data_IF_019331871355
#
_entry.id   IF_019331871355
#
_cell.length_a   1.000
_cell.length_b   1.000
_cell.length_c   1.000
_cell.angle_alpha   90.00
_cell.angle_beta   90.00
_cell.angle_gamma   90.00
#
_symmetry.space_group_name_H-M   'P 1'
#
loop_
_entity.id
_entity.type
_entity.pdbx_description
1 polymer ?
#
# COMPACT_ATOMS: atom_id res chain seq x y z
N UNK A 1 -9.89 21.79 45.17
CA UNK A 1 -9.80 23.47 45.02
C UNK A 1 -7.96 23.44 44.22
N UNK A 2 -8.32 23.88 43.28
CA UNK A 2 -6.94 24.14 42.67
C UNK A 2 -7.21 25.52 41.54
N UNK A 3 -7.29 26.29 41.78
CA UNK A 3 -7.41 27.43 40.62
C UNK A 3 -6.65 27.56 39.33
N UNK A 4 -7.91 27.69 38.29
CA UNK A 4 -6.96 28.04 36.67
C UNK A 4 -6.73 29.23 36.63
N UNK A 5 -5.68 30.73 36.69
CA UNK A 5 -5.43 31.51 36.25
C UNK A 5 -6.05 31.75 34.97
N UNK A 6 -6.60 32.70 34.86
CA UNK A 6 -6.90 33.49 33.61
C UNK A 6 -6.12 34.87 33.31
N UNK A 7 -5.35 34.10 32.39
CA UNK A 7 -4.16 35.40 31.42
C UNK A 7 -4.29 35.32 30.23
N UNK A 8 -5.60 36.26 30.31
CA UNK A 8 -5.66 37.36 28.81
C UNK A 8 -4.96 38.25 29.23
N UNK A 9 -4.10 38.81 28.39
CA UNK A 9 -3.14 40.46 28.56
C UNK A 9 -4.21 41.21 28.07
N UNK A 10 -5.02 42.21 28.77
CA UNK A 10 -5.61 43.11 28.57
C UNK A 10 -4.49 44.21 27.29
N UNK A 11 -4.45 44.56 26.57
CA UNK A 11 -4.34 45.32 25.85
C UNK A 11 -5.30 46.02 24.63
N UNK A 12 -6.29 46.80 24.89
CA UNK A 12 -7.22 47.51 24.16
C UNK A 12 -6.16 47.92 22.55
N UNK A 13 -7.43 47.49 21.56
CA UNK A 13 -7.78 48.73 20.41
C UNK A 13 -7.84 47.80 19.41
N UNK A 14 -9.29 48.60 18.63
CA UNK A 14 -9.59 48.75 17.53
C UNK A 14 -8.92 47.66 16.24
N UNK A 15 -9.47 46.58 15.92
CA UNK A 15 -9.82 46.84 14.36
C UNK A 15 -10.35 45.58 13.78
N UNK A 16 -11.93 45.71 13.03
CA UNK A 16 -12.33 44.78 12.31
C UNK A 16 -11.64 44.34 11.93
N UNK A 17 -10.91 42.99 11.74
CA UNK A 17 -10.83 42.01 11.02
C UNK A 17 -10.67 40.53 11.66
N UNK A 18 -11.54 39.85 11.06
CA UNK A 18 -11.73 38.17 10.54
C UNK A 18 -10.39 37.48 11.23
N UNK A 19 -10.51 36.97 12.24
CA UNK A 19 -9.85 35.77 13.20
C UNK A 19 -10.76 35.13 13.96
N UNK A 20 -11.55 33.97 13.49
CA UNK A 20 -11.77 33.28 14.13
C UNK A 20 -10.83 32.77 15.28
N UNK A 21 -10.20 33.30 16.39
CA UNK A 21 -9.46 32.88 17.20
C UNK A 21 -10.35 31.61 18.47
N UNK A 22 -10.41 30.52 17.03
CA UNK A 22 -10.54 29.42 18.04
C UNK A 22 -9.70 29.04 18.90
N UNK A 23 -10.10 29.57 20.31
CA UNK A 23 -9.46 28.99 21.71
C UNK A 23 -9.72 27.68 21.51
N UNK A 24 -8.48 27.00 20.80
CA UNK A 24 -8.46 25.75 21.27
C UNK A 24 -8.37 25.09 22.88
N UNK A 25 -9.38 24.87 23.32
CA UNK A 25 -9.48 24.45 24.52
C UNK A 25 -8.60 23.06 24.83
N UNK A 26 -7.31 23.28 25.14
CA UNK A 26 -6.50 22.37 25.42
C UNK A 26 -6.32 21.31 26.72
N UNK A 27 -8.22 20.53 26.78
CA UNK A 27 -8.78 20.51 28.28
C UNK A 27 -8.00 18.71 27.89
N UNK A 28 -8.07 18.30 29.65
CA UNK A 28 -7.22 16.73 29.19
C UNK A 28 -9.08 15.72 29.42
N UNK A 29 -9.38 15.49 28.05
CA UNK A 29 -10.49 14.84 27.50
C UNK A 29 -11.14 13.93 27.78
N UNK A 30 -10.18 12.87 28.76
CA UNK A 30 -10.46 11.81 29.28
C UNK A 30 -9.93 12.20 31.29
N UNK A 31 -10.79 12.96 31.72
CA UNK A 31 -11.22 13.83 32.72
C UNK A 31 -12.36 12.78 33.27
N UNK A 32 -13.36 12.09 32.11
CA UNK A 32 -14.17 11.06 32.69
C UNK A 32 -14.62 9.88 31.68
N UNK A 33 -14.09 9.18 32.03
CA UNK A 33 -14.01 7.81 31.14
C UNK A 33 -15.82 8.03 29.83
N UNK A 34 -14.98 8.08 28.54
CA UNK A 34 -16.55 8.02 27.75
C UNK A 34 -16.40 6.76 27.04
N UNK A 35 -15.67 5.94 27.21
CA UNK A 35 -15.54 4.68 26.70
C UNK A 35 -16.23 3.44 27.64
N UNK A 36 -16.96 2.60 26.95
CA UNK A 36 -17.78 1.90 27.07
C UNK A 36 -17.30 0.15 27.87
N UNK A 37 -17.86 -0.72 28.00
CA UNK A 37 -17.57 -1.94 28.38
C UNK A 37 -15.95 -2.32 28.85
N UNK A 38 -15.61 -1.13 29.40
CA UNK A 38 -14.38 -1.54 30.19
C UNK A 38 -13.40 -0.96 29.35
N UNK A 39 -13.49 -0.57 28.61
CA UNK A 39 -12.56 0.48 27.17
C UNK A 39 -11.79 1.59 28.40
N UNK A 40 -10.21 1.89 28.02
CA UNK A 40 -9.37 3.05 28.75
C UNK A 40 -9.50 3.90 27.84
N UNK A 41 -9.70 5.33 28.10
CA UNK A 41 -9.52 6.46 27.52
C UNK A 41 -8.12 7.08 27.41
N UNK A 42 -7.48 7.03 26.26
CA UNK A 42 -6.64 8.19 25.98
C UNK A 42 -6.83 9.28 25.03
N UNK A 43 -6.05 10.45 25.73
CA UNK A 43 -5.63 11.37 24.52
C UNK A 43 -5.52 11.90 23.48
N UNK A 44 -5.69 11.38 22.64
CA UNK A 44 -6.12 11.63 20.92
C UNK A 44 -4.55 13.05 20.72
N UNK A 45 -3.89 12.85 19.71
CA UNK A 45 -3.10 13.51 19.02
C UNK A 45 -3.12 13.63 17.70
N UNK A 46 -3.80 15.13 17.53
CA UNK A 46 -3.94 15.20 16.05
C UNK A 46 -5.33 15.78 15.98
N UNK A 47 -6.07 15.30 14.99
CA UNK A 47 -7.69 15.75 14.79
C UNK A 47 -8.68 15.29 15.83
N UNK A 48 -8.42 14.24 16.39
CA UNK A 48 -9.15 13.15 17.51
C UNK A 48 -9.02 13.73 18.67
N UNK A 49 -9.97 14.21 19.74
CA UNK A 49 -9.53 14.83 20.83
C UNK A 49 -9.40 13.65 22.25
N UNK A 50 -10.04 12.47 21.54
CA UNK A 50 -9.84 10.91 22.67
C UNK A 50 -9.88 10.11 21.90
N UNK A 51 -9.28 9.03 22.18
CA UNK A 51 -9.12 8.27 21.61
C UNK A 51 -9.28 6.45 22.86
N UNK A 52 -10.68 6.00 22.54
CA UNK A 52 -10.93 4.22 23.25
C UNK A 52 -10.17 3.33 23.10
N UNK A 53 -9.59 2.65 23.88
CA UNK A 53 -8.59 1.23 24.01
C UNK A 53 -9.78 0.23 24.44
N UNK A 54 -10.58 -0.65 23.87
CA UNK A 54 -11.42 -1.35 24.00
C UNK A 54 -11.31 -2.50 24.31
N UNK A 55 -11.67 -3.31 25.32
CA UNK A 55 -11.64 -4.62 26.15
C UNK A 55 -11.90 -5.86 24.84
N UNK A 56 -11.21 -6.72 24.76
CA UNK A 56 -11.57 -7.80 24.06
C UNK A 56 -13.33 -7.83 23.74
N UNK A 57 -13.48 -8.52 22.45
CA UNK A 57 -14.95 -8.56 22.21
C UNK A 57 -15.78 -7.41 21.67
N UNK A 58 -14.98 -5.95 22.00
CA UNK A 58 -15.49 -4.96 22.01
C UNK A 58 -15.15 -3.65 20.54
N UNK A 59 -15.55 -3.17 19.89
CA UNK A 59 -15.25 -2.43 18.91
C UNK A 59 -16.12 -0.87 18.86
N UNK A 60 -15.48 0.00 17.96
CA UNK A 60 -15.84 0.98 17.79
C UNK A 60 -14.98 1.91 18.26
N UNK A 61 -15.65 3.65 18.22
CA UNK A 61 -15.00 4.74 18.71
C UNK A 61 -15.32 5.19 20.36
N UNK A 62 -16.10 3.90 21.00
CA UNK A 62 -16.49 4.83 22.39
C UNK A 62 -16.48 3.12 22.44
N UNK A 63 -16.29 1.76 21.92
CA UNK A 63 -16.72 0.84 22.71
C UNK A 63 -17.85 0.59 22.96
N UNK A 64 -18.93 0.47 22.17
CA UNK A 64 -20.37 0.23 22.63
C UNK A 64 -20.46 -1.24 21.62
N UNK A 65 -19.69 -1.52 20.75
CA UNK A 65 -20.48 -2.02 19.19
C UNK A 65 -19.30 -3.61 20.23
N UNK A 66 -19.90 -4.28 19.65
CA UNK A 66 -19.80 -5.99 20.04
C UNK A 66 -19.04 -6.98 19.21
N UNK A 67 -17.83 -7.41 18.80
CA UNK A 67 -17.05 -8.31 17.76
C UNK A 67 -18.04 -9.28 17.38
N UNK A 68 -19.15 -10.06 18.14
CA UNK A 68 -19.98 -10.86 17.64
C UNK A 68 -21.10 -10.17 16.50
N UNK A 69 -20.37 -9.26 15.63
CA UNK A 69 -21.01 -8.62 14.34
C UNK A 69 -21.99 -9.91 13.58
N UNK A 70 -23.09 -10.21 14.28
CA UNK A 70 -24.46 -10.49 13.23
C UNK A 70 -24.68 -9.68 13.20
N UNK A 71 -24.35 -8.90 11.55
CA UNK A 71 -24.90 -7.84 11.50
C UNK A 71 -26.53 -7.74 10.90
N UNK A 72 -27.21 -7.57 11.76
CA UNK A 72 -29.18 -7.40 10.96
C UNK A 72 -29.41 -5.47 10.30
N UNK A 73 -28.54 -6.24 8.81
CA UNK A 73 -29.06 -5.07 8.49
C UNK A 73 -30.47 -4.65 7.91
N UNK A 74 -31.33 -3.78 8.34
CA UNK A 74 -32.57 -3.58 8.36
C UNK A 74 -32.22 -2.61 7.17
N UNK A 75 -32.96 -2.82 5.77
CA UNK A 75 -33.97 -1.93 4.88
C UNK A 75 -35.03 -1.65 5.26
N UNK A 76 -35.37 -0.14 5.58
CA UNK A 76 -36.54 0.24 6.08
C UNK A 76 -38.09 0.14 4.90
N UNK A 77 -37.23 -0.88 3.76
CA UNK A 77 -38.94 -0.84 2.93
C UNK A 77 -39.04 -1.95 2.71
N UNK A 78 -39.15 -2.98 3.54
CA UNK A 78 -39.91 -4.43 3.13
C UNK A 78 -40.29 -5.27 4.67
N UNK A 79 -41.61 -5.09 4.96
CA UNK A 79 -41.86 -6.22 6.17
C UNK A 79 -41.93 -7.56 5.78
N UNK A 80 -41.08 -8.35 6.30
CA UNK A 80 -41.02 -9.84 6.13
C UNK A 80 -40.23 -10.84 5.37
N UNK A 81 -38.92 -9.76 4.53
CA UNK A 81 -38.09 -10.48 4.05
C UNK A 81 -36.88 -10.24 5.15
N UNK A 82 -36.69 -11.42 6.26
CA UNK A 82 -35.28 -12.02 6.86
C UNK A 82 -34.00 -12.31 5.57
N UNK A 83 -33.52 -11.67 5.38
CA UNK A 83 -31.91 -12.04 4.77
C UNK A 83 -31.01 -12.11 6.23
N UNK A 84 -30.70 -13.69 6.59
CA UNK A 84 -29.82 -13.85 7.10
C UNK A 84 -28.32 -13.68 6.39
N UNK A 85 -27.98 -12.48 6.75
CA UNK A 85 -26.29 -12.61 5.74
C UNK A 85 -25.43 -13.11 6.74
N UNK A 86 -25.18 -14.13 6.50
CA UNK A 86 -23.96 -15.35 6.91
C UNK A 86 -22.76 -14.76 6.32
N UNK A 87 -22.19 -13.70 7.15
CA UNK A 87 -20.67 -13.64 7.05
C UNK A 87 -20.43 -14.82 7.53
N UNK A 88 -19.82 -16.07 6.89
CA UNK A 88 -18.95 -16.89 7.38
C UNK A 88 -17.85 -16.83 6.78
N UNK A 89 -16.37 -15.66 7.52
CA UNK A 89 -15.24 -15.89 7.18
C UNK A 89 -15.00 -17.17 7.58
N UNK A 90 -15.39 -18.06 6.69
CA UNK A 90 -14.21 -19.53 6.82
C UNK A 90 -12.78 -18.91 6.51
N UNK A 91 -12.05 -19.29 7.40
CA UNK A 91 -10.57 -19.53 7.22
C UNK A 91 -10.26 -21.09 6.75
N UNK A 92 -10.13 -20.78 5.45
CA UNK A 92 -10.28 -21.58 4.29
C UNK A 92 -8.42 -21.70 3.96
N UNK A 93 -7.90 -22.83 4.76
CA UNK A 93 -6.29 -23.05 4.37
C UNK A 93 -6.40 -23.55 3.03
N UNK A 94 -5.86 -21.96 1.96
CA UNK A 94 -5.46 -22.36 0.80
C UNK A 94 -4.08 -23.03 0.53
N UNK A 95 -3.37 -23.92 2.01
CA UNK A 95 -2.07 -24.07 1.59
C UNK A 95 -2.36 -25.72 1.89
N UNK A 96 -3.36 -26.05 2.36
CA UNK A 96 -3.79 -27.60 2.27
C UNK A 96 -3.69 -28.27 1.30
N UNK A 97 -3.94 -28.02 0.12
CA UNK A 97 -4.16 -28.78 -1.10
C UNK A 97 -2.40 -28.73 -1.51
N UNK A 98 -1.20 -27.90 -0.95
CA UNK A 98 -0.03 -28.04 -1.21
C UNK A 98 0.44 -27.73 -2.57
N UNK A 99 -0.13 -26.22 -2.69
CA UNK A 99 -0.37 -25.97 -4.31
C UNK A 99 1.37 -25.31 -5.01
N UNK A 100 2.01 -25.24 -3.99
CA UNK A 100 3.39 -24.84 -4.15
C UNK A 100 4.35 -25.92 -5.14
N UNK A 101 5.16 -25.87 -6.35
CA UNK A 101 5.99 -27.25 -6.28
C UNK A 101 7.57 -26.95 -6.42
N UNK A 102 8.26 -27.94 -6.32
CA UNK A 102 9.65 -27.64 -6.65
C UNK A 102 10.38 -26.86 -5.07
N UNK A 103 9.86 -27.52 -3.94
CA UNK A 103 10.23 -27.04 -2.66
C UNK A 103 9.44 -25.68 -2.38
N UNK A 104 8.99 -25.31 -2.98
CA UNK A 104 8.43 -23.41 -2.35
C UNK A 104 7.36 -23.67 -0.74
N UNK A 105 7.61 -22.89 -0.34
CA UNK A 105 7.23 -23.33 0.80
C UNK A 105 5.47 -22.09 0.71
N UNK A 106 4.35 -22.84 1.48
CA UNK A 106 3.31 -22.11 1.04
C UNK A 106 3.07 -21.32 2.11
N UNK A 107 2.48 -19.83 1.61
CA UNK A 107 1.70 -19.25 2.42
C UNK A 107 0.12 -18.90 2.73
N UNK A 108 -0.45 -18.96 3.80
CA UNK A 108 -1.90 -19.03 3.00
C UNK A 108 -2.29 -17.51 3.34
N UNK A 109 -3.46 -17.26 3.31
CA UNK A 109 -3.99 -15.70 3.20
C UNK A 109 -5.26 -15.60 2.86
N UNK A 110 -5.98 -14.66 3.15
CA UNK A 110 -8.03 -14.54 2.98
C UNK A 110 -8.15 -14.90 1.46
N UNK A 111 -8.67 -15.93 1.27
CA UNK A 111 -8.84 -16.46 -0.11
C UNK A 111 -8.10 -16.32 -1.16
N UNK A 112 -6.80 -16.74 -0.78
CA UNK A 112 -5.93 -16.79 -1.70
C UNK A 112 -4.65 -17.97 -1.07
N UNK A 113 -3.28 -17.97 -1.84
CA UNK A 113 -2.21 -18.09 -1.22
C UNK A 113 -0.75 -17.57 -1.71
N UNK A 114 -0.16 -17.47 -1.34
CA UNK A 114 1.04 -17.02 -1.73
C UNK A 114 2.26 -17.79 -1.39
N UNK A 115 3.34 -18.74 -2.46
CA UNK A 115 4.22 -19.52 -2.68
C UNK A 115 5.92 -18.60 -2.34
N UNK A 116 6.64 -18.82 -1.76
CA UNK A 116 7.91 -18.55 -1.46
C UNK A 116 8.57 -19.44 -1.83
N UNK A 117 9.47 -19.45 -3.34
CA UNK A 117 9.88 -20.09 -4.14
C UNK A 117 11.38 -20.11 -4.38
N UNK A 118 12.11 -21.19 -3.80
CA UNK A 118 13.63 -21.36 -3.55
C UNK A 118 13.81 -21.25 -4.51
N UNK A 119 15.35 -20.40 -5.36
CA UNK A 119 16.18 -20.48 -6.58
C UNK A 119 16.37 -21.86 -6.82
N UNK A 120 16.20 -21.92 -7.99
CA UNK A 120 15.89 -20.76 -9.44
C UNK A 120 14.41 -21.11 -9.78
N UNK A 121 13.67 -21.58 -8.60
CA UNK A 121 12.22 -21.64 -9.15
C UNK A 121 11.38 -20.33 -9.08
N UNK A 122 10.28 -19.85 -10.04
CA UNK A 122 9.76 -18.72 -10.32
C UNK A 122 8.18 -19.35 -10.32
N UNK A 123 7.08 -17.97 -10.47
CA UNK A 123 6.15 -18.51 -10.64
C UNK A 123 4.79 -18.83 -9.79
N UNK A 124 3.26 -18.59 -9.69
CA UNK A 124 2.40 -18.26 -8.47
C UNK A 124 2.61 -19.70 -7.25
N UNK A 125 3.14 -20.79 -8.39
CA UNK A 125 3.14 -22.21 -7.88
C UNK A 125 4.48 -22.69 -7.86
N UNK A 126 5.47 -22.10 -8.44
CA UNK A 126 7.08 -22.42 -8.36
C UNK A 126 7.20 -23.64 -9.58
N UNK A 127 6.51 -22.97 -10.86
CA UNK A 127 6.18 -24.53 -11.24
C UNK A 127 7.76 -24.04 -12.15
N UNK A 128 7.81 -22.76 -12.89
CA UNK A 128 8.91 -22.37 -13.45
C UNK A 128 10.13 -22.59 -13.26
N UNK A 129 11.23 -22.98 -13.96
CA UNK A 129 12.64 -23.08 -12.95
C UNK A 129 13.26 -21.67 -14.16
N UNK A 130 13.54 -20.86 -13.56
CA UNK A 130 14.78 -19.70 -14.13
C UNK A 130 15.68 -19.91 -14.20
N UNK A 131 15.74 -21.04 -15.22
CA UNK A 131 17.24 -21.46 -15.65
C UNK A 131 16.63 -20.55 -17.53
N UNK A 132 15.56 -20.77 -18.06
CA UNK A 132 15.12 -20.10 -18.97
C UNK A 132 15.91 -18.50 -19.15
N UNK A 133 16.42 -18.46 -20.14
CA UNK A 133 17.24 -17.01 -20.11
C UNK A 133 15.47 -16.17 -20.84
N UNK A 134 14.73 -15.50 -20.34
CA UNK A 134 14.00 -14.39 -20.70
C UNK A 134 14.57 -13.31 -21.19
N UNK A 135 13.60 -12.28 -21.98
CA UNK A 135 14.00 -11.07 -22.22
C UNK A 135 15.24 -10.76 -23.27
N UNK A 136 15.88 -10.43 -23.25
CA UNK A 136 16.81 -10.20 -23.89
C UNK A 136 17.80 -11.29 -24.09
N UNK A 137 18.37 -12.09 -23.06
CA UNK A 137 18.92 -13.40 -23.03
C UNK A 137 18.28 -14.23 -23.66
N UNK A 138 17.28 -14.55 -23.38
CA UNK A 138 16.32 -15.80 -24.25
C UNK A 138 16.18 -15.16 -25.91
N UNK A 139 16.09 -13.99 -26.00
CA UNK A 139 15.89 -13.43 -27.35
C UNK A 139 14.39 -13.51 -27.64
N UNK A 140 13.25 -13.02 -26.28
CA UNK A 140 12.09 -12.43 -25.74
C UNK A 140 12.04 -11.20 -26.62
N UNK A 141 12.78 -10.62 -26.14
CA UNK A 141 12.95 -9.13 -26.48
C UNK A 141 14.08 -8.84 -27.53
N UNK A 142 13.87 -8.66 -28.67
CA UNK A 142 14.46 -8.10 -30.23
C UNK A 142 15.09 -6.85 -29.66
N UNK A 143 16.55 -6.38 -30.06
CA UNK A 143 17.19 -4.96 -29.61
C UNK A 143 15.56 -3.97 -31.11
N UNK A 144 15.32 -4.44 -32.08
CA UNK A 144 13.84 -3.39 -32.14
C UNK A 144 12.78 -2.91 -31.43
N UNK A 145 12.93 -3.89 -30.50
CA UNK A 145 11.17 -3.64 -29.52
C UNK A 145 11.57 -2.94 -28.35
N UNK A 146 13.30 -2.50 -28.69
CA UNK A 146 13.77 -1.71 -27.37
C UNK A 146 13.88 -0.07 -28.12
N UNK A 147 13.20 0.96 -27.98
CA UNK A 147 13.35 2.28 -28.08
C UNK A 147 13.53 3.11 -27.03
N UNK A 148 14.07 4.30 -27.61
CA UNK A 148 14.93 5.67 -26.07
C UNK A 148 14.59 6.95 -26.82
N UNK A 149 14.20 7.93 -26.16
CA UNK A 149 14.07 9.51 -26.28
C UNK A 149 15.32 9.91 -26.96
N UNK A 150 16.56 9.29 -26.49
CA UNK A 150 18.01 9.40 -26.97
C UNK A 150 18.93 8.67 -26.58
N UNK A 151 20.31 8.89 -27.06
CA UNK A 151 21.32 8.19 -26.95
C UNK A 151 22.34 9.14 -26.32
N UNK A 152 23.32 8.52 -25.30
CA UNK A 152 24.51 10.16 -25.20
C UNK A 152 25.48 9.18 -25.64
N UNK A 153 26.00 10.54 -26.33
CA UNK A 153 27.40 10.22 -27.06
C UNK A 153 28.97 10.92 -25.77
N UNK A 154 29.79 10.10 -25.79
CA UNK A 154 31.26 10.36 -24.85
C UNK A 154 32.10 10.48 -25.42
N UNK A 155 33.38 10.88 -24.85
CA UNK A 155 34.59 11.08 -25.51
C UNK A 155 34.58 11.12 -27.13
N UNK A 156 34.14 12.28 -27.67
CA UNK A 156 34.22 12.80 -28.68
C UNK A 156 33.62 11.87 -29.77
N UNK A 157 32.55 11.48 -29.47
CA UNK A 157 31.69 10.51 -29.88
C UNK A 157 32.13 9.22 -30.17
N UNK A 158 33.35 8.76 -29.16
CA UNK A 158 33.62 7.60 -29.57
C UNK A 158 33.04 6.35 -28.72
N UNK A 159 32.13 6.80 -27.70
CA UNK A 159 31.40 6.10 -26.54
C UNK A 159 29.99 6.72 -27.46
N UNK A 160 29.17 5.49 -27.59
CA UNK A 160 27.73 5.72 -27.47
C UNK A 160 27.17 4.85 -26.58
N UNK A 161 26.38 5.34 -25.97
CA UNK A 161 25.29 4.52 -24.62
C UNK A 161 23.71 4.30 -25.20
N UNK A 162 23.36 3.99 -26.04
CA UNK A 162 21.84 3.25 -26.65
C UNK A 162 21.40 1.79 -25.81
N UNK A 163 20.22 1.85 -25.97
CA UNK A 163 19.52 0.88 -25.22
C UNK A 163 20.51 -0.51 -25.86
N UNK A 164 19.96 -0.64 -27.36
CA UNK A 164 20.40 -1.61 -27.67
C UNK A 164 21.73 -2.21 -27.70
N UNK A 165 22.71 -1.83 -26.64
CA UNK A 165 23.65 -2.02 -26.06
C UNK A 165 24.23 -2.26 -24.82
N UNK A 166 22.98 -1.90 -23.87
CA UNK A 166 22.63 -2.20 -22.67
C UNK A 166 22.34 -3.61 -22.42
N UNK A 167 23.61 -4.58 -22.02
CA UNK A 167 23.83 -5.47 -21.40
C UNK A 167 24.27 -5.64 -20.44
N UNK A 168 23.52 -6.64 -19.22
CA UNK A 168 23.95 -7.26 -18.23
C UNK A 168 25.22 -8.52 -18.01
N UNK A 169 24.89 -9.06 -18.78
CA UNK A 169 25.48 -10.00 -18.92
C UNK A 169 26.86 -9.84 -19.36
N UNK A 170 27.61 -8.71 -18.89
CA UNK A 170 28.94 -8.50 -19.13
C UNK A 170 29.78 -9.12 -20.60
N UNK A 171 29.14 -9.56 -21.41
CA UNK A 171 29.32 -9.95 -22.63
C UNK A 171 29.60 -8.98 -23.99
N UNK A 172 30.14 -8.52 -24.37
CA UNK A 172 30.60 -7.42 -25.28
C UNK A 172 31.01 -6.02 -24.97
N UNK A 173 30.90 -5.17 -25.48
CA UNK A 173 30.68 -3.78 -24.51
C UNK A 173 29.67 -3.56 -23.99
N UNK A 174 29.78 -3.56 -22.72
CA UNK A 174 29.22 -3.04 -21.14
C UNK A 174 28.84 -1.68 -20.96
N UNK A 175 27.56 -1.33 -21.59
CA UNK A 175 27.37 0.00 -21.20
C UNK A 175 25.96 0.38 -20.48
N UNK A 176 25.45 0.84 -19.46
CA UNK A 176 24.16 1.21 -19.21
C UNK A 176 23.76 2.41 -20.78
N UNK A 177 22.88 1.99 -20.65
CA UNK A 177 21.75 3.18 -21.61
C UNK A 177 21.81 4.73 -20.26
N UNK A 178 21.97 5.81 -21.40
CA UNK A 178 21.86 7.02 -21.08
C UNK A 178 21.50 8.37 -21.91
N UNK A 179 20.91 8.92 -21.45
CA UNK A 179 20.08 10.05 -22.34
C UNK A 179 21.00 10.99 -22.77
N UNK A 180 20.93 11.49 -23.73
CA UNK A 180 21.96 12.07 -24.42
C UNK A 180 21.50 13.83 -22.77
N UNK A 181 22.45 14.34 -22.89
CA UNK A 181 22.76 15.82 -21.96
C UNK A 181 21.90 16.71 -21.99
N UNK A 182 21.08 16.84 -23.62
CA UNK A 182 20.18 17.94 -23.78
C UNK A 182 18.46 17.21 -23.80
N UNK A 183 18.62 16.28 -23.48
CA UNK A 183 17.17 14.96 -23.18
C UNK A 183 16.73 15.46 -22.12
N UNK A 184 15.67 16.90 -22.70
CA UNK A 184 14.88 16.88 -20.76
C UNK A 184 13.88 15.89 -20.63
N UNK A 185 13.67 15.33 -21.15
CA UNK A 185 12.20 14.15 -20.98
C UNK A 185 12.54 13.01 -21.37
N UNK A 186 13.78 12.45 -20.97
CA UNK A 186 14.62 10.93 -21.26
C UNK A 186 13.01 9.88 -20.91
N UNK A 187 13.23 9.09 -21.29
CA UNK A 187 12.02 7.91 -21.72
C UNK A 187 13.01 6.32 -22.25
N UNK A 188 12.58 5.83 -21.83
CA UNK A 188 13.21 4.42 -22.74
C UNK A 188 11.59 3.02 -22.65
N UNK A 189 11.39 2.91 -23.78
CA UNK A 189 10.35 1.93 -24.18
C UNK A 189 10.62 0.31 -24.56
N UNK A 190 9.88 -0.36 -24.00
CA UNK A 190 9.83 -1.81 -24.55
C UNK A 190 8.79 -2.68 -25.16
N UNK A 191 8.61 -2.09 -26.44
CA UNK A 191 7.10 -2.76 -27.45
C UNK A 191 6.75 -4.44 -27.05
N UNK A 192 6.14 -4.74 -26.19
CA UNK A 192 5.86 -6.47 -26.22
C UNK A 192 4.96 -6.55 -27.45
N UNK A 193 5.58 -7.71 -28.00
CA UNK A 193 4.84 -9.01 -28.73
C UNK A 193 3.33 -8.83 -28.47
N UNK A 194 2.44 -8.59 -29.44
CA UNK A 194 0.58 -8.61 -29.37
C UNK A 194 0.27 -9.40 -28.53
N UNK A 195 1.15 -10.90 -28.36
CA UNK A 195 0.71 -12.43 -27.31
C UNK A 195 0.06 -12.17 -26.24
N UNK A 196 0.13 -10.75 -25.16
CA UNK A 196 -0.54 -10.44 -24.15
C UNK A 196 -1.70 -9.97 -23.84
N UNK A 197 -2.06 -9.27 -25.21
CA UNK A 197 -3.56 -8.75 -25.65
C UNK A 197 -4.65 -9.58 -25.44
N UNK A 198 -4.90 -10.52 -24.35
CA UNK A 198 -6.44 -11.26 -24.38
C UNK A 198 -6.66 -11.52 -22.92
#
# INVERSE_FOLDING_TARGET
MKRHGFLCPLTFICACVLIAAVCSVKGDYCEVNLCHNGGTCVTGVGEDPFICICADAFTGDTCHLNETGKEEVYYDDIPNFYVTVSISCAYVNDCEKQPCKNGGMCRDLDGDYTCLCPSPYVGKQCQLRCISLMGMEGGEIVESQISSSSVHYGIMGLQRWGPELARLNNQGMVNAWTAANHDKNPWMEVREPSQFSK
#
